data_IF_675613907270
#
_entry.id   IF_675613907270
#
_cell.length_a   1.000
_cell.length_b   1.000
_cell.length_c   1.000
_cell.angle_alpha   90.00
_cell.angle_beta   90.00
_cell.angle_gamma   90.00
#
_symmetry.space_group_name_H-M   'P 1'
#
loop_
_entity.id
_entity.type
_entity.pdbx_description
1 polymer ?
#
# COMPACT_ATOMS: atom_id res chain seq x y z
N UNK A 1 57.14 -73.94 -63.98
CA UNK A 1 56.04 -72.92 -63.91
C UNK A 1 55.09 -72.71 -62.90
N UNK A 2 55.40 -71.62 -61.83
CA UNK A 2 54.42 -71.73 -60.71
C UNK A 2 53.39 -70.79 -60.59
N UNK A 3 52.70 -71.17 -60.40
CA UNK A 3 51.57 -70.35 -60.63
C UNK A 3 51.11 -69.32 -58.86
N UNK A 4 51.07 -68.18 -58.81
CA UNK A 4 50.90 -67.63 -57.89
C UNK A 4 49.44 -67.54 -57.45
N UNK A 5 49.14 -67.76 -56.43
CA UNK A 5 47.72 -67.86 -55.63
C UNK A 5 47.10 -66.53 -55.61
N UNK A 6 45.62 -66.11 -56.01
CA UNK A 6 45.18 -65.01 -55.79
C UNK A 6 45.06 -64.21 -54.45
N UNK A 7 45.53 -62.96 -53.93
CA UNK A 7 45.53 -62.37 -52.98
C UNK A 7 43.69 -62.21 -52.24
N UNK A 8 43.33 -62.71 -51.51
CA UNK A 8 41.85 -61.96 -50.91
C UNK A 8 42.34 -60.90 -50.42
N UNK A 9 41.29 -59.89 -50.65
CA UNK A 9 41.15 -58.79 -50.29
C UNK A 9 39.97 -58.75 -49.23
N UNK A 10 40.12 -58.43 -48.24
CA UNK A 10 38.94 -58.70 -47.12
C UNK A 10 37.85 -57.24 -47.37
N UNK A 11 37.02 -57.53 -46.87
CA UNK A 11 35.91 -56.68 -47.10
C UNK A 11 36.34 -55.28 -46.44
N UNK A 12 35.91 -54.32 -46.68
CA UNK A 12 36.13 -52.84 -45.86
C UNK A 12 35.08 -53.06 -44.84
N UNK A 13 35.06 -52.98 -44.05
CA UNK A 13 34.07 -52.29 -43.06
C UNK A 13 33.67 -51.22 -43.47
N UNK A 14 32.15 -51.27 -43.00
CA UNK A 14 31.23 -50.28 -43.53
C UNK A 14 31.10 -49.04 -42.80
N UNK A 15 31.59 -48.08 -43.39
CA UNK A 15 31.83 -46.48 -42.55
C UNK A 15 30.31 -45.98 -41.76
N UNK A 16 30.31 -45.93 -40.32
CA UNK A 16 29.31 -45.50 -39.68
C UNK A 16 28.84 -43.76 -40.46
N UNK A 17 27.93 -44.13 -40.66
CA UNK A 17 27.32 -42.59 -41.08
C UNK A 17 27.56 -42.11 -39.67
N UNK A 18 27.92 -41.01 -39.82
CA UNK A 18 27.90 -39.84 -38.62
C UNK A 18 26.30 -39.75 -37.93
N UNK A 19 25.83 -39.89 -36.90
CA UNK A 19 24.83 -39.58 -36.37
C UNK A 19 24.39 -38.26 -36.49
N UNK A 20 23.10 -38.07 -36.73
CA UNK A 20 22.74 -36.61 -36.94
C UNK A 20 22.53 -35.48 -35.70
N UNK A 21 23.38 -34.96 -35.78
CA UNK A 21 23.84 -34.18 -34.35
C UNK A 21 22.49 -33.06 -34.10
N UNK A 22 21.52 -33.83 -32.93
CA UNK A 22 20.48 -33.03 -32.63
C UNK A 22 20.79 -31.53 -32.81
N UNK A 23 20.63 -31.17 -33.51
CA UNK A 23 20.47 -29.36 -33.15
C UNK A 23 19.58 -29.29 -31.67
N UNK A 24 20.37 -28.73 -30.92
CA UNK A 24 19.98 -28.32 -29.60
C UNK A 24 18.29 -27.08 -30.55
N UNK A 25 17.42 -27.25 -29.60
CA UNK A 25 16.39 -26.43 -29.92
C UNK A 25 16.52 -24.72 -29.56
N UNK A 26 17.29 -24.13 -29.66
CA UNK A 26 17.60 -22.90 -28.97
C UNK A 26 16.90 -21.77 -28.88
N UNK A 27 15.84 -21.81 -30.24
CA UNK A 27 14.70 -21.00 -30.01
C UNK A 27 13.90 -21.47 -29.32
N UNK A 28 13.61 -22.51 -28.73
CA UNK A 28 12.07 -23.47 -27.47
C UNK A 28 12.76 -22.41 -26.40
N UNK A 29 14.63 -22.77 -26.11
CA UNK A 29 14.88 -22.22 -25.03
C UNK A 29 15.14 -20.77 -24.92
N UNK A 30 15.06 -19.51 -26.08
CA UNK A 30 14.54 -18.49 -25.71
C UNK A 30 13.33 -18.41 -25.63
N UNK A 31 13.09 -18.72 -26.36
CA UNK A 31 10.83 -18.55 -25.70
C UNK A 31 10.79 -19.22 -24.34
N UNK A 32 11.16 -20.39 -23.82
CA UNK A 32 11.15 -20.12 -22.75
C UNK A 32 12.23 -19.25 -21.65
N UNK A 33 12.95 -18.84 -21.76
CA UNK A 33 13.59 -17.89 -20.86
C UNK A 33 12.60 -16.56 -20.93
N UNK A 34 12.27 -16.39 -22.28
CA UNK A 34 11.82 -14.71 -22.52
C UNK A 34 10.26 -14.85 -21.76
N UNK A 35 9.62 -16.33 -21.68
CA UNK A 35 8.28 -16.49 -20.92
C UNK A 35 8.60 -16.12 -19.64
N UNK A 36 9.75 -16.65 -19.27
CA UNK A 36 9.88 -16.76 -17.77
C UNK A 36 10.18 -15.59 -17.15
N UNK A 37 11.41 -14.75 -18.22
CA UNK A 37 11.39 -13.51 -17.64
C UNK A 37 10.39 -12.59 -17.60
N UNK A 38 9.62 -12.57 -18.60
CA UNK A 38 7.78 -11.69 -18.24
C UNK A 38 7.29 -12.55 -17.45
N UNK A 39 7.09 -13.56 -17.10
CA UNK A 39 6.73 -14.01 -16.27
C UNK A 39 7.07 -13.02 -15.17
N UNK A 40 8.41 -13.61 -14.63
CA UNK A 40 8.84 -12.79 -13.48
C UNK A 40 8.38 -11.66 -12.86
N UNK A 41 8.87 -10.39 -14.27
CA UNK A 41 8.86 -9.19 -14.07
C UNK A 41 7.25 -8.80 -13.58
N UNK A 42 6.51 -9.72 -14.19
CA UNK A 42 4.87 -9.80 -13.61
C UNK A 42 4.27 -10.25 -12.51
N UNK A 43 5.31 -10.68 -11.82
CA UNK A 43 5.07 -11.46 -10.64
C UNK A 43 5.65 -10.31 -9.60
N UNK A 44 7.17 -10.22 -10.16
CA UNK A 44 8.03 -9.08 -8.82
C UNK A 44 6.84 -7.78 -9.03
N UNK A 45 7.13 -7.39 -7.14
CA UNK A 45 6.26 -6.14 -6.65
C UNK A 45 7.01 -5.16 -7.58
N UNK A 46 6.69 -3.88 -7.86
CA UNK A 46 7.27 -2.87 -8.16
C UNK A 46 7.35 -1.82 -6.55
N UNK A 47 8.78 -1.84 -6.83
CA UNK A 47 8.93 -0.70 -5.57
C UNK A 47 8.84 0.51 -6.19
N UNK A 48 8.97 1.86 -4.87
CA UNK A 48 9.06 3.60 -5.36
C UNK A 48 10.68 3.42 -6.13
N UNK A 49 10.71 3.63 -6.91
CA UNK A 49 11.75 3.92 -7.57
C UNK A 49 12.81 5.19 -8.14
N UNK A 50 13.73 6.00 -8.24
CA UNK A 50 14.13 7.43 -8.69
C UNK A 50 13.04 7.71 -9.91
N UNK A 51 12.98 6.83 -10.84
CA UNK A 51 12.29 7.01 -11.69
C UNK A 51 10.73 7.37 -11.65
N UNK A 52 10.53 6.74 -10.80
CA UNK A 52 8.82 6.64 -10.09
C UNK A 52 8.73 6.92 -8.50
N UNK A 53 8.90 7.77 -8.52
CA UNK A 53 8.88 8.02 -6.75
C UNK A 53 7.42 7.61 -5.71
N UNK A 54 6.52 8.01 -6.41
CA UNK A 54 5.46 8.09 -6.13
C UNK A 54 4.48 6.97 -6.48
N UNK A 55 4.56 5.85 -5.78
CA UNK A 55 3.60 4.62 -5.94
C UNK A 55 2.29 4.32 -5.43
N UNK A 56 1.24 3.63 -5.93
CA UNK A 56 0.09 3.54 -5.31
C UNK A 56 -0.20 2.24 -5.00
N UNK A 57 -0.96 1.36 -4.11
CA UNK A 57 -0.78 -0.13 -3.90
C UNK A 57 -1.79 -0.29 -3.20
N UNK A 58 -3.09 -1.27 -4.06
CA UNK A 58 -4.08 -1.45 -3.36
C UNK A 58 -4.13 -3.09 -3.60
N UNK A 59 -4.75 -4.09 -2.83
CA UNK A 59 -5.10 -5.74 -2.50
C UNK A 59 -6.38 -5.62 -3.89
N UNK A 60 -7.12 -4.61 -3.70
CA UNK A 60 -8.74 -4.21 -4.23
C UNK A 60 -8.44 -4.76 -5.86
N UNK A 61 -7.13 -4.16 -6.35
CA UNK A 61 -6.75 -3.93 -7.36
C UNK A 61 -5.68 -5.08 -8.31
N UNK A 62 -5.51 -6.50 -7.18
CA UNK A 62 -5.28 -7.32 -7.28
C UNK A 62 -3.55 -7.59 -7.38
N UNK A 63 -3.24 -6.52 -6.38
CA UNK A 63 -1.95 -6.40 -6.62
C UNK A 63 -1.49 -6.96 -4.59
N UNK A 64 -0.86 -7.66 -4.57
CA UNK A 64 -0.40 -8.74 -3.66
C UNK A 64 0.56 -7.17 -2.00
N UNK A 65 -0.09 -6.80 -1.73
CA UNK A 65 0.64 -5.80 -0.51
C UNK A 65 1.54 -6.51 -0.08
N UNK A 66 1.22 -7.94 0.12
CA UNK A 66 1.84 -8.33 1.34
C UNK A 66 3.37 -8.96 1.23
N UNK A 67 3.42 -9.48 -0.30
CA UNK A 67 4.37 -9.74 -1.11
C UNK A 67 5.42 -8.48 -1.11
N UNK A 68 4.97 -6.95 -2.02
CA UNK A 68 5.03 -6.04 -1.92
C UNK A 68 6.12 -5.56 -0.84
N UNK A 69 5.67 -5.78 0.51
CA UNK A 69 6.25 -5.39 2.04
C UNK A 69 7.18 -6.13 2.01
N UNK A 70 7.16 -7.48 1.74
CA UNK A 70 7.85 -8.00 2.18
C UNK A 70 9.47 -8.39 1.06
N UNK A 71 9.33 -7.76 -0.26
CA UNK A 71 9.92 -7.64 -0.96
C UNK A 71 10.78 -6.18 -0.81
N UNK A 72 9.79 -5.29 -0.10
CA UNK A 72 10.73 -4.33 -0.16
C UNK A 72 11.89 -4.31 1.50
N UNK A 73 10.96 -5.05 2.71
CA UNK A 73 11.85 -5.10 3.81
C UNK A 73 13.00 -6.33 3.46
N UNK A 74 13.25 -7.19 2.41
CA UNK A 74 14.31 -8.28 2.07
C UNK A 74 15.27 -7.51 1.60
N UNK A 75 14.93 -6.28 0.56
CA UNK A 75 15.67 -5.87 -0.09
C UNK A 75 16.32 -4.91 0.84
N UNK A 76 16.31 -4.11 2.00
CA UNK A 76 16.68 -3.61 2.71
C UNK A 76 17.83 -3.66 3.15
N UNK A 77 18.74 -2.49 3.34
CA UNK A 77 20.51 -2.66 3.27
C UNK A 77 20.88 -2.58 4.72
N UNK A 78 20.56 -1.28 4.84
CA UNK A 78 21.35 0.02 5.55
C UNK A 78 20.48 0.10 7.06
N UNK A 79 18.88 -0.09 7.36
CA UNK A 79 17.77 0.32 8.23
C UNK A 79 16.74 0.06 7.59
N UNK A 80 16.24 -0.18 8.91
CA UNK A 80 14.26 -0.64 8.75
C UNK A 80 14.07 0.23 10.44
N UNK A 81 13.15 1.09 9.64
CA UNK A 81 11.97 1.70 11.04
C UNK A 81 10.82 1.30 10.62
N UNK A 82 10.14 1.02 11.85
CA UNK A 82 8.75 0.54 11.75
C UNK A 82 7.99 1.24 12.49
N UNK A 83 6.85 1.89 12.43
CA UNK A 83 5.65 2.27 13.11
C UNK A 83 4.23 1.65 12.79
N UNK A 84 3.88 0.40 13.57
CA UNK A 84 3.09 -0.34 13.17
C UNK A 84 1.93 -0.58 14.20
N UNK A 85 0.50 -0.20 14.19
CA UNK A 85 -0.11 -0.78 14.92
C UNK A 85 -0.45 -2.03 15.23
N UNK A 86 -0.85 -2.81 13.99
CA UNK A 86 -0.97 -4.06 14.13
C UNK A 86 0.32 -5.10 13.29
N UNK A 87 0.61 -6.04 14.07
CA UNK A 87 2.17 -6.71 13.87
C UNK A 87 2.47 -8.35 13.58
N UNK A 88 1.55 -8.92 12.82
CA UNK A 88 1.52 -10.17 13.52
C UNK A 88 1.40 -11.13 12.02
N UNK A 89 1.72 -10.93 10.73
CA UNK A 89 2.01 -11.43 10.06
C UNK A 89 3.02 -12.49 9.59
N UNK A 90 2.90 -13.62 9.82
CA UNK A 90 4.42 -14.56 9.87
C UNK A 90 5.59 -14.13 8.86
N UNK A 91 5.24 -14.07 7.45
CA UNK A 91 6.37 -13.87 6.79
C UNK A 91 6.54 -12.49 7.16
N UNK A 92 6.32 -11.77 7.34
CA UNK A 92 7.11 -10.20 7.43
C UNK A 92 7.56 -10.60 8.64
N UNK A 93 7.09 -10.69 10.00
CA UNK A 93 8.11 -11.62 11.26
C UNK A 93 9.66 -12.26 10.92
N UNK A 94 9.38 -12.75 10.09
CA UNK A 94 10.31 -14.17 9.76
C UNK A 94 11.44 -13.05 8.69
N UNK A 95 10.80 -12.43 8.28
CA UNK A 95 11.74 -11.32 6.95
C UNK A 95 12.29 -10.14 8.07
N UNK A 96 11.57 -9.56 9.37
CA UNK A 96 12.20 -8.60 9.87
C UNK A 96 13.08 -9.46 11.08
N UNK A 97 12.82 -10.78 11.28
CA UNK A 97 13.81 -11.56 11.67
C UNK A 97 15.25 -11.64 11.39
N UNK A 98 14.93 -12.45 10.12
CA UNK A 98 16.42 -12.59 9.04
C UNK A 98 17.43 -11.22 8.99
N UNK A 99 16.40 -9.71 8.89
CA UNK A 99 17.36 -8.69 9.06
C UNK A 99 17.73 -8.32 10.02
N UNK A 100 17.47 -8.47 10.93
CA UNK A 100 17.97 -8.60 12.17
C UNK A 100 18.99 -9.47 12.68
N UNK A 101 18.71 -10.31 12.23
CA UNK A 101 20.28 -11.53 12.43
C UNK A 101 21.06 -11.00 11.46
N UNK A 102 21.11 -10.53 10.12
CA UNK A 102 21.91 -9.92 9.30
C UNK A 102 22.64 -8.92 9.64
N UNK A 103 22.09 -7.82 11.30
CA UNK A 103 22.84 -6.87 12.06
C UNK A 103 22.30 -5.44 10.93
N UNK A 104 21.31 -5.58 10.39
CA UNK A 104 20.44 -4.58 9.70
C UNK A 104 19.61 -3.70 11.10
N UNK A 105 20.18 -2.57 11.19
CA UNK A 105 20.01 -1.82 12.44
C UNK A 105 17.95 -1.72 12.05
N UNK A 106 17.27 -2.15 12.93
CA UNK A 106 16.12 -2.29 13.19
C UNK A 106 15.31 -1.48 14.49
N UNK A 107 14.56 -0.71 14.33
CA UNK A 107 13.67 0.21 15.17
C UNK A 107 11.87 0.05 15.01
N UNK A 108 11.69 -0.66 15.93
CA UNK A 108 9.89 -0.91 15.95
C UNK A 108 9.20 -0.09 16.88
N UNK A 109 8.46 0.70 16.67
CA UNK A 109 7.52 1.38 17.51
C UNK A 109 6.04 0.30 16.74
N UNK A 110 5.56 0.12 18.24
CA UNK A 110 4.19 -0.70 17.70
C UNK A 110 3.22 -0.11 19.32
N UNK A 111 1.87 -0.70 18.98
CA UNK A 111 0.83 -0.54 19.73
C UNK A 111 0.56 -1.53 20.47
N UNK A 112 0.70 -2.20 21.68
CA UNK A 112 0.48 -3.12 22.40
C UNK A 112 -0.66 -3.73 22.81
N UNK A 113 -1.55 -2.97 22.56
CA UNK A 113 -3.38 -3.78 22.42
C UNK A 113 -3.42 -3.71 20.60
N UNK A 114 -2.64 -3.61 19.89
CA UNK A 114 -2.79 -3.66 18.03
C UNK A 114 -1.67 -5.48 18.12
N UNK A 115 -0.34 -5.28 18.49
CA UNK A 115 0.54 -5.78 18.50
C UNK A 115 0.66 -6.63 19.72
N UNK A 116 -0.18 -7.36 20.37
CA UNK A 116 0.15 -7.87 22.04
C UNK A 116 1.58 -9.08 22.46
N UNK A 117 1.68 -9.79 21.11
CA UNK A 117 2.75 -11.06 21.39
C UNK A 117 3.93 -10.53 20.41
N UNK A 118 3.75 -9.36 20.03
CA UNK A 118 5.51 -8.82 19.12
C UNK A 118 6.55 -8.92 19.72
N UNK A 119 6.94 -9.03 20.83
CA UNK A 119 8.13 -8.61 21.93
C UNK A 119 8.41 -10.70 22.18
N UNK A 120 7.58 -11.66 21.67
CA UNK A 120 7.89 -12.74 21.51
C UNK A 120 8.19 -13.62 20.51
N UNK A 121 7.78 -12.38 19.43
CA UNK A 121 7.73 -13.12 17.93
C UNK A 121 9.24 -12.41 17.38
N UNK A 122 9.51 -11.24 17.77
CA UNK A 122 10.42 -10.66 17.12
C UNK A 122 11.70 -11.23 18.09
N UNK A 123 13.53 -11.65 17.44
CA UNK A 123 14.09 -12.24 18.23
C UNK A 123 14.91 -10.83 18.69
N UNK A 124 14.86 -9.63 18.60
CA UNK A 124 15.95 -8.00 18.39
C UNK A 124 15.37 -7.00 17.77
N UNK A 125 16.27 -6.22 17.28
CA UNK A 125 16.27 -4.84 16.94
C UNK A 125 15.21 -3.82 18.21
N UNK A 126 15.55 -2.31 18.35
CA UNK A 126 14.94 -1.82 18.88
C UNK A 126 13.61 -1.70 19.06
N UNK A 127 12.85 -1.80 20.05
CA UNK A 127 11.72 -2.15 20.24
C UNK A 127 11.03 -0.68 21.39
N UNK A 128 10.29 -0.33 20.36
CA UNK A 128 9.30 0.92 21.66
C UNK A 128 7.92 0.34 21.63
N UNK A 129 7.43 0.09 23.15
CA UNK A 129 6.43 -0.63 22.79
C UNK A 129 5.54 0.88 23.44
N UNK A 130 4.00 1.62 22.86
CA UNK A 130 3.80 2.32 23.18
C UNK A 130 2.20 1.79 23.33
N UNK A 131 1.77 3.01 24.96
CA UNK A 131 0.44 2.28 24.99
C UNK A 131 0.13 3.78 25.82
N UNK A 132 -1.15 4.37 25.25
CA UNK A 132 -1.70 5.38 25.06
C UNK A 132 -2.99 5.49 25.49
N UNK A 133 -3.94 7.27 26.01
CA UNK A 133 -4.83 7.09 26.39
C UNK A 133 -5.90 6.94 24.51
N UNK A 134 -5.02 7.45 23.41
CA UNK A 134 -5.24 7.00 21.98
C UNK A 134 -4.89 6.23 21.56
N UNK A 135 -4.93 4.88 20.51
CA UNK A 135 -4.51 4.41 19.68
C UNK A 135 -3.09 5.04 18.94
N UNK A 136 -1.89 4.12 18.60
CA UNK A 136 -0.84 4.47 18.43
C UNK A 136 -1.07 3.69 17.13
N UNK A 137 -1.85 4.73 16.14
CA UNK A 137 -2.94 3.79 14.74
C UNK A 137 -1.96 4.15 13.55
N UNK A 138 -1.03 4.67 13.69
CA UNK A 138 -0.14 4.78 12.08
C UNK A 138 0.67 3.81 11.81
N UNK A 139 0.69 3.42 10.53
CA UNK A 139 1.24 2.22 9.65
C UNK A 139 2.22 2.69 8.76
N UNK A 140 3.67 2.68 8.79
CA UNK A 140 4.86 3.23 8.37
C UNK A 140 5.74 2.49 8.38
N UNK A 141 6.57 1.97 7.28
CA UNK A 141 7.78 1.56 6.74
C UNK A 141 8.45 2.30 6.49
N UNK A 142 10.00 2.29 7.08
CA UNK A 142 11.13 3.27 6.08
C UNK A 142 12.41 2.16 6.17
N UNK A 143 12.54 2.58 4.60
CA UNK A 143 13.62 1.55 4.34
C UNK A 143 15.22 2.41 4.10
N UNK A 144 16.40 1.91 4.46
CA UNK A 144 17.36 2.65 4.07
C UNK A 144 17.38 4.34 4.08
N UNK A 145 16.56 5.31 4.90
CA UNK A 145 16.15 5.95 5.05
C UNK A 145 16.24 6.86 3.79
N UNK A 146 15.01 6.11 2.94
CA UNK A 146 15.00 7.15 1.61
C UNK A 146 13.25 6.18 1.06
N UNK A 147 12.86 5.17 1.49
CA UNK A 147 12.00 4.01 0.57
C UNK A 147 11.15 4.15 1.97
N UNK A 148 9.41 4.64 1.89
CA UNK A 148 8.89 5.30 2.99
C UNK A 148 7.72 4.07 2.29
N UNK A 149 7.05 3.62 3.03
CA UNK A 149 5.51 3.27 2.52
C UNK A 149 4.69 3.29 3.45
N UNK A 150 3.58 3.69 3.33
CA UNK A 150 2.25 4.50 4.68
C UNK A 150 1.01 4.63 4.12
N UNK A 151 -0.47 4.35 5.23
CA UNK A 151 -1.29 4.21 4.16
C UNK A 151 -2.41 3.27 5.58
N UNK A 152 -3.61 2.29 5.08
CA UNK A 152 -4.26 2.14 5.88
C UNK A 152 -3.76 0.65 6.21
N UNK A 153 -2.85 -0.32 5.62
CA UNK A 153 -2.60 -1.23 5.88
C UNK A 153 -1.74 -1.72 7.17
N UNK A 154 -2.47 -2.25 7.93
CA UNK A 154 -1.70 -3.25 9.08
C UNK A 154 -1.05 -4.59 8.76
N UNK A 155 0.04 -4.81 9.00
CA UNK A 155 0.94 -5.97 8.52
C UNK A 155 0.42 -6.99 9.33
N UNK A 156 -0.89 -7.29 9.38
CA UNK A 156 -1.27 -8.92 9.80
C UNK A 156 -1.90 -9.26 8.50
N UNK A 157 -1.81 -10.43 8.91
CA UNK A 157 -2.54 -11.71 7.45
C UNK A 157 -3.80 -10.90 6.88
N UNK A 158 -5.05 -10.62 7.73
CA UNK A 158 -6.09 -10.73 7.53
C UNK A 158 -5.70 -8.85 6.68
N UNK A 159 -5.27 -7.88 7.40
CA UNK A 159 -4.96 -6.32 6.89
C UNK A 159 -3.79 -7.08 5.08
N UNK A 160 -3.47 -7.94 4.92
CA UNK A 160 -2.82 -7.20 3.81
C UNK A 160 -3.32 -8.35 2.78
N UNK A 161 -4.01 -9.36 2.94
CA UNK A 161 -4.35 -10.23 1.88
C UNK A 161 -6.33 -10.06 2.10
N UNK A 162 -6.83 -9.94 2.55
CA UNK A 162 -8.27 -9.90 3.13
C UNK A 162 -8.57 -8.53 2.88
N UNK A 163 -8.63 -7.41 3.25
CA UNK A 163 -9.01 -6.24 4.01
C UNK A 163 -8.55 -4.87 3.13
N UNK A 164 -9.30 -4.35 2.40
CA UNK A 164 -8.98 -3.60 1.16
C UNK A 164 -8.74 -2.28 1.73
N UNK A 165 -7.34 -2.08 1.37
CA UNK A 165 -6.43 -0.88 1.76
C UNK A 165 -5.59 -0.24 0.55
N UNK A 166 -5.12 0.88 0.75
CA UNK A 166 -4.47 1.85 0.10
C UNK A 166 -3.75 2.35 0.70
N UNK A 167 -2.03 1.90 0.34
CA UNK A 167 -0.75 2.13 0.99
C UNK A 167 0.14 3.46 -0.61
N UNK A 168 0.87 4.30 -0.07
CA UNK A 168 1.32 5.10 -0.43
C UNK A 168 2.79 4.47 -0.15
N UNK A 169 3.52 4.28 -1.78
CA UNK A 169 4.94 4.11 -1.42
C UNK A 169 5.73 5.63 -2.30
N UNK A 170 6.53 5.97 -1.56
CA UNK A 170 7.54 7.20 -1.86
C UNK A 170 9.14 7.13 -1.53
N UNK A 171 9.87 7.29 -1.95
CA UNK A 171 11.20 7.53 -2.31
C UNK A 171 11.30 8.76 -2.61
N UNK A 172 12.07 8.68 -1.17
CA UNK A 172 12.69 10.30 -0.78
C UNK A 172 12.76 10.98 0.81
N UNK A 173 14.20 11.03 0.71
CA UNK A 173 15.11 10.94 1.93
C UNK A 173 14.48 11.94 3.07
N UNK A 174 13.84 13.16 2.60
CA UNK A 174 13.10 14.40 3.38
C UNK A 174 12.42 13.78 3.98
N UNK A 175 11.39 13.36 3.54
CA UNK A 175 10.06 12.44 4.39
C UNK A 175 10.56 11.34 5.31
N UNK A 176 11.70 10.27 4.86
CA UNK A 176 11.96 9.70 5.47
C UNK A 176 12.27 10.40 6.75
N UNK A 177 13.33 10.92 6.48
CA UNK A 177 13.84 12.00 8.06
C UNK A 177 12.93 12.70 8.43
N UNK A 178 11.81 13.21 8.02
CA UNK A 178 11.09 13.93 8.87
C UNK A 178 10.16 12.92 10.02
N UNK A 179 9.67 11.92 9.23
CA UNK A 179 8.99 10.65 9.95
C UNK A 179 9.61 10.36 11.12
N UNK A 180 11.35 9.87 10.89
CA UNK A 180 11.91 9.43 12.02
C UNK A 180 12.09 10.61 13.03
N UNK A 181 12.34 11.87 12.72
CA UNK A 181 12.80 12.99 13.94
C UNK A 181 11.18 13.23 14.55
N UNK A 182 9.70 12.38 14.09
CA UNK A 182 8.25 13.07 14.70
C UNK A 182 7.96 11.14 15.08
N UNK A 183 8.50 10.89 15.98
CA UNK A 183 8.20 9.30 16.52
C UNK A 183 6.86 9.25 17.14
N UNK A 184 5.53 8.44 17.11
CA UNK A 184 4.35 8.45 17.46
C UNK A 184 4.14 9.79 18.63
N UNK A 185 2.85 10.21 18.53
CA UNK A 185 2.64 11.54 19.17
C UNK A 185 2.57 12.57 19.08
N UNK A 186 3.85 12.75 18.17
CA UNK A 186 4.65 13.65 18.04
C UNK A 186 4.16 14.65 16.80
N UNK A 187 3.12 15.75 16.97
CA UNK A 187 2.12 16.61 15.77
C UNK A 187 3.29 16.65 14.61
N UNK A 188 3.20 16.86 13.93
CA UNK A 188 4.12 17.17 12.86
C UNK A 188 3.24 17.59 11.59
N UNK A 189 4.10 18.73 10.68
CA UNK A 189 3.46 19.09 9.04
C UNK A 189 4.80 18.89 8.20
N UNK A 190 4.72 18.32 7.30
CA UNK A 190 5.83 18.68 5.73
C UNK A 190 4.78 19.09 4.51
N UNK A 191 5.48 19.94 3.87
CA UNK A 191 5.29 19.99 2.47
C UNK A 191 6.26 20.04 1.64
N UNK A 192 6.44 19.20 0.76
CA UNK A 192 8.01 18.56 -0.34
C UNK A 192 7.46 18.22 -1.50
N UNK A 193 8.64 18.89 -2.43
CA UNK A 193 8.19 17.76 -3.92
C UNK A 193 8.91 16.76 -4.00
N UNK A 194 8.19 15.67 -4.61
CA UNK A 194 8.76 14.20 -4.97
C UNK A 194 8.82 13.83 -5.67
N UNK A 195 9.44 13.41 -6.88
CA UNK A 195 9.17 13.57 -8.72
C UNK A 195 8.39 14.47 -8.72
N UNK A 196 8.49 15.41 -8.99
CA UNK A 196 7.71 16.40 -9.64
C UNK A 196 6.19 16.67 -8.61
N UNK A 197 6.00 16.03 -7.79
CA UNK A 197 4.26 16.02 -7.14
C UNK A 197 4.75 16.71 -5.99
N UNK A 198 3.88 17.68 -5.49
CA UNK A 198 3.31 18.04 -4.26
C UNK A 198 2.66 17.48 -3.22
N UNK A 199 3.70 16.58 -2.09
CA UNK A 199 3.37 16.18 -1.20
C UNK A 199 2.97 16.72 -0.02
N UNK A 200 2.11 16.26 0.80
CA UNK A 200 1.74 16.88 2.14
C UNK A 200 1.65 15.94 2.93
N UNK A 201 1.96 15.82 4.24
CA UNK A 201 2.37 14.84 5.41
C UNK A 201 1.70 15.80 7.07
N UNK A 202 0.56 14.97 7.31
CA UNK A 202 0.33 15.58 8.47
C UNK A 202 0.56 14.21 9.48
N UNK A 203 0.92 14.45 11.02
CA UNK A 203 0.81 13.62 11.85
C UNK A 203 0.65 14.23 12.93
N UNK A 204 -0.54 13.32 13.81
CA UNK A 204 -1.77 13.41 14.66
C UNK A 204 -1.09 12.72 15.75
N UNK A 205 -1.28 12.97 17.00
CA UNK A 205 -2.59 14.33 17.00
C UNK A 205 -2.48 15.38 16.77
N UNK A 206 -3.25 15.99 16.33
CA UNK A 206 -3.26 17.75 16.12
C UNK A 206 -3.88 18.60 17.10
N UNK A 207 -3.47 18.68 18.50
CA UNK A 207 -4.58 19.26 19.12
C UNK A 207 -4.80 20.69 18.42
N UNK A 208 -4.14 21.36 17.62
CA UNK A 208 -4.46 23.13 17.30
C UNK A 208 -5.30 22.65 15.83
N UNK A 209 -5.33 21.50 15.39
CA UNK A 209 -6.72 21.80 14.40
C UNK A 209 -6.45 21.75 12.81
N UNK A 210 -5.22 21.80 12.83
CA UNK A 210 -4.35 22.10 11.54
C UNK A 210 -4.66 21.73 10.64
N UNK A 211 -4.29 20.00 10.11
CA UNK A 211 -4.70 18.95 9.12
C UNK A 211 -6.26 18.81 9.41
N UNK A 212 -7.39 18.93 10.34
CA UNK A 212 -8.25 19.26 10.11
C UNK A 212 -8.78 20.30 9.04
N UNK A 213 -8.36 21.06 9.73
CA UNK A 213 -8.39 22.61 8.84
C UNK A 213 -8.12 22.53 7.51
N UNK A 214 -6.90 21.65 7.27
CA UNK A 214 -6.51 21.83 5.79
C UNK A 214 -7.43 20.94 5.12
N UNK A 215 -7.82 19.55 5.52
CA UNK A 215 -8.81 18.64 5.03
C UNK A 215 -10.04 19.49 4.37
N UNK A 216 -10.78 20.24 5.43
CA UNK A 216 -11.71 21.06 5.26
C UNK A 216 -11.21 22.18 4.47
N UNK A 217 -10.76 22.98 3.94
CA UNK A 217 -10.48 23.64 2.84
C UNK A 217 -9.78 22.89 1.49
N UNK A 218 -9.48 21.73 1.28
CA UNK A 218 -9.61 20.72 0.13
C UNK A 218 -10.84 20.35 -0.46
N UNK A 219 -11.71 20.16 0.85
CA UNK A 219 -13.35 19.89 0.86
C UNK A 219 -13.59 20.89 -0.01
N UNK A 220 -13.75 21.77 0.70
CA UNK A 220 -14.24 23.59 -0.05
C UNK A 220 -13.47 24.03 -0.98
N UNK A 221 -12.48 23.62 -1.21
CA UNK A 221 -11.78 23.84 -3.08
C UNK A 221 -12.58 22.95 -4.17
N UNK A 222 -13.03 22.07 -4.18
CA UNK A 222 -13.81 20.99 -4.51
C UNK A 222 -14.21 21.40 -5.49
N UNK A 223 -14.26 21.57 -7.03
CA UNK A 223 -15.27 22.38 -8.34
C UNK A 223 -16.03 21.05 -8.95
N UNK A 224 -15.89 19.81 -9.27
CA UNK A 224 -16.34 18.76 -9.84
C UNK A 224 -16.70 17.59 -8.81
N UNK A 225 -15.50 16.98 -8.63
CA UNK A 225 -16.34 15.37 -8.09
C UNK A 225 -15.30 15.53 -6.55
N UNK A 226 -15.93 14.52 -5.45
CA UNK A 226 -15.28 13.97 -4.38
C UNK A 226 -15.83 13.00 -4.22
N UNK A 227 -14.74 11.45 -3.93
CA UNK A 227 -14.85 10.49 -3.67
C UNK A 227 -14.37 10.00 -2.90
N UNK A 228 -15.43 9.55 -1.79
CA UNK A 228 -14.60 9.07 -0.40
C UNK A 228 -14.98 7.34 0.14
N UNK A 229 -14.19 7.11 0.30
CA UNK A 229 -14.10 5.17 0.80
C UNK A 229 -13.24 5.87 2.43
N UNK A 230 -14.40 5.45 3.40
CA UNK A 230 -13.87 5.09 4.82
C UNK A 230 -14.17 3.84 5.11
N UNK A 231 -13.52 3.47 6.35
CA UNK A 231 -13.68 2.32 7.48
C UNK A 231 -14.36 3.48 8.19
N UNK A 232 -14.64 4.09 9.15
CA UNK A 232 -15.67 5.01 9.88
C UNK A 232 -15.45 6.59 9.86
N UNK A 233 -16.78 6.63 9.35
CA UNK A 233 -16.82 8.40 9.31
C UNK A 233 -17.72 9.03 10.55
N UNK A 234 -17.10 9.70 11.35
CA UNK A 234 -18.25 9.96 12.59
C UNK A 234 -17.59 11.74 12.84
N UNK A 235 -16.83 12.29 12.45
CA UNK A 235 -16.63 13.64 12.42
C UNK A 235 -17.98 14.76 12.06
N UNK A 236 -18.42 15.66 12.76
CA UNK A 236 -19.22 16.26 12.37
C UNK A 236 -18.85 17.20 11.52
N UNK A 237 -18.08 17.77 11.42
CA UNK A 237 -17.48 18.92 10.65
C UNK A 237 -17.14 18.47 9.31
N UNK A 238 -16.71 16.94 9.02
CA UNK A 238 -16.40 16.72 7.75
C UNK A 238 -17.28 16.37 7.18
N UNK A 239 -18.48 15.70 7.47
CA UNK A 239 -19.76 15.73 7.43
C UNK A 239 -20.81 16.94 7.06
N UNK A 240 -20.30 17.86 7.79
CA UNK A 240 -21.23 18.93 6.97
C UNK A 240 -19.96 19.58 6.17
N UNK A 241 -19.02 19.53 5.90
CA UNK A 241 -18.14 20.37 4.47
C UNK A 241 -18.54 18.92 3.33
N UNK A 242 -18.70 17.73 3.58
CA UNK A 242 -19.40 17.23 2.54
C UNK A 242 -21.09 17.78 1.45
N UNK A 243 -21.28 17.77 2.67
CA UNK A 243 -22.83 18.34 2.22
C UNK A 243 -22.57 19.47 2.01
N UNK A 244 -21.93 20.17 2.15
CA UNK A 244 -21.45 21.83 1.46
C UNK A 244 -21.52 21.43 0.02
N UNK A 245 -20.32 20.73 0.06
CA UNK A 245 -19.96 20.80 -1.39
C UNK A 245 -20.50 19.86 -2.37
N UNK A 246 -21.85 18.76 -1.59
CA UNK A 246 -22.40 18.82 -2.76
C UNK A 246 -23.95 20.13 -2.96
N UNK A 247 -23.97 20.65 -1.65
CA UNK A 247 -24.82 21.76 -2.17
C UNK A 247 -24.69 22.79 -3.33
N UNK A 248 -22.90 22.97 -2.94
CA UNK A 248 -22.51 23.71 -4.65
C UNK A 248 -22.46 22.94 -6.00
N UNK A 249 -23.29 22.03 -6.23
CA UNK A 249 -23.30 21.19 -6.93
C UNK A 249 -21.92 20.32 -7.36
N UNK A 250 -21.21 19.75 -6.20
CA UNK A 250 -20.15 19.17 -6.65
C UNK A 250 -20.59 17.54 -6.19
N UNK A 251 -19.90 16.67 -7.54
CA UNK A 251 -20.74 15.14 -8.11
C UNK A 251 -19.81 14.56 -6.20
N UNK A 252 -20.93 14.04 -5.25
CA UNK A 252 -20.61 13.61 -4.01
C UNK A 252 -20.79 12.11 -4.06
N UNK A 253 -19.76 10.84 -3.94
CA UNK A 253 -19.97 9.45 -3.80
C UNK A 253 -19.06 8.98 -2.77
N UNK A 254 -20.05 8.88 -1.70
CA UNK A 254 -19.24 8.04 -0.15
C UNK A 254 -19.66 6.47 -0.29
N UNK A 255 -18.86 5.69 0.51
CA UNK A 255 -18.06 4.29 0.62
C UNK A 255 -17.97 4.13 1.74
N UNK A 256 -18.98 3.57 2.90
CA UNK A 256 -18.41 3.40 4.19
C UNK A 256 -18.67 1.85 4.34
N UNK A 257 -17.87 1.48 5.76
CA UNK A 257 -17.65 -0.09 5.70
C UNK A 257 -18.90 -0.35 6.47
N UNK A 258 -19.59 -1.78 5.54
CA UNK A 258 -20.90 -1.93 6.53
C UNK A 258 -21.06 -2.32 7.96
N UNK A 259 -20.45 -2.57 8.66
CA UNK A 259 -19.83 -3.14 9.85
C UNK A 259 -20.37 -1.37 10.66
N UNK A 260 -19.07 -0.66 9.86
CA UNK A 260 -18.86 0.68 10.59
C UNK A 260 -20.76 1.43 9.94
N UNK A 261 -20.82 1.30 8.94
CA UNK A 261 -22.25 1.99 8.17
C UNK A 261 -23.25 1.74 9.06
N UNK A 262 -23.46 0.68 9.75
CA UNK A 262 -24.66 -0.30 10.60
C UNK A 262 -24.14 0.30 11.89
N UNK A 263 -23.24 0.60 12.59
CA UNK A 263 -22.38 0.93 13.82
C UNK A 263 -22.31 2.40 14.29
N UNK A 264 -21.16 2.49 14.10
CA UNK A 264 -20.63 3.84 14.99
C UNK A 264 -20.79 5.16 13.50
N UNK A 265 -21.02 4.55 12.40
CA UNK A 265 -20.86 5.73 11.21
C UNK A 265 -22.40 5.87 10.69
N UNK A 266 -23.09 4.93 11.08
CA UNK A 266 -24.64 5.10 10.83
C UNK A 266 -25.34 6.18 10.97
N UNK A 267 -25.25 7.28 12.18
CA UNK A 267 -25.16 8.44 12.14
C UNK A 267 -25.05 9.77 10.87
N UNK A 268 -23.93 9.61 10.09
CA UNK A 268 -23.48 10.15 9.24
C UNK A 268 -24.03 9.18 7.97
N UNK A 269 -24.32 8.37 7.91
CA UNK A 269 -24.92 7.45 6.85
C UNK A 269 -26.04 8.20 6.43
N UNK A 270 -27.33 8.09 7.64
CA UNK A 270 -28.31 9.32 7.47
C UNK A 270 -28.32 10.30 7.18
N UNK A 271 -27.69 11.07 7.73
CA UNK A 271 -26.97 12.39 7.26
C UNK A 271 -26.67 12.91 6.15
N UNK A 272 -25.72 12.27 5.54
CA UNK A 272 -25.22 12.28 3.98
C UNK A 272 -26.33 11.74 2.84
N UNK A 273 -27.16 10.80 3.18
CA UNK A 273 -28.54 9.91 2.43
C UNK A 273 -29.82 11.04 2.45
N UNK A 274 -29.83 11.68 3.93
CA UNK A 274 -31.07 13.13 3.78
C UNK A 274 -30.71 14.27 2.94
N UNK A 275 -29.26 13.97 2.79
CA UNK A 275 -28.85 15.44 2.34
C UNK A 275 -28.83 15.35 0.41
N UNK A 276 -29.00 14.04 0.50
CA UNK A 276 -29.24 13.87 -1.61
C UNK A 276 -27.77 13.09 -1.52
N UNK A 277 -26.98 12.81 -0.83
CA UNK A 277 -25.65 12.49 -1.62
C UNK A 277 -25.64 10.71 -1.64
N UNK A 278 -25.17 10.67 -2.58
CA UNK A 278 -25.15 9.01 -3.24
C UNK A 278 -24.14 8.88 -2.38
N UNK A 279 -24.41 7.92 -1.13
CA UNK A 279 -23.84 6.88 -0.52
C UNK A 279 -24.37 5.20 0.13
N UNK A 280 -23.06 4.22 0.09
CA UNK A 280 -23.31 3.00 -0.45
C UNK A 280 -22.59 2.13 0.73
N UNK A 281 -23.28 1.37 1.34
CA UNK A 281 -22.36 0.63 2.51
C UNK A 281 -21.34 -0.90 1.42
N UNK A 282 -20.05 -1.32 1.85
CA UNK A 282 -19.44 -2.23 1.54
C UNK A 282 -20.00 -3.44 1.19
N UNK A 283 -19.73 -4.60 0.95
CA UNK A 283 -21.03 -5.95 0.99
C UNK A 283 -20.77 -6.54 2.14
N UNK A 284 -19.66 -6.16 3.02
CA UNK A 284 -18.96 -6.88 4.35
C UNK A 284 -18.48 -8.58 4.44
N UNK A 285 -17.92 -8.73 2.92
CA UNK A 285 -17.28 -10.45 2.73
C UNK A 285 -15.99 -9.53 3.18
N UNK A 286 -15.88 -8.44 2.51
CA UNK A 286 -14.22 -8.07 2.99
C UNK A 286 -14.46 -6.42 3.56
N UNK A 287 -13.21 -6.26 4.43
CA UNK A 287 -13.47 -5.20 5.21
C UNK A 287 -12.97 -4.04 4.68
N UNK A 288 -13.99 -2.89 4.46
CA UNK A 288 -13.22 -2.31 3.38
C UNK A 288 -12.90 -1.15 4.70
N UNK A 289 -11.51 -1.12 4.59
CA UNK A 289 -10.40 -0.48 5.55
C UNK A 289 -9.46 0.61 5.05
N UNK A 290 -10.41 1.15 3.87
CA UNK A 290 -9.68 2.44 3.05
C UNK A 290 -9.99 4.03 4.22
N UNK A 291 -9.35 4.51 4.02
CA UNK A 291 -9.22 5.90 4.47
C UNK A 291 -8.69 6.78 3.67
N UNK A 292 -9.69 7.25 2.42
CA UNK A 292 -9.07 8.34 1.53
C UNK A 292 -10.27 9.29 0.93
N UNK A 293 -10.20 10.31 0.45
CA UNK A 293 -10.82 11.14 -0.47
C UNK A 293 -9.82 11.20 -1.60
N UNK A 294 -10.82 11.42 -2.64
CA UNK A 294 -10.13 11.95 -3.91
C UNK A 294 -11.08 12.74 -4.85
N UNK A 295 -10.53 14.19 -5.17
CA UNK A 295 -10.67 15.55 -4.97
C UNK A 295 -10.81 15.40 -6.73
N UNK A 296 -11.67 16.01 -7.45
CA UNK A 296 -11.36 16.36 -8.77
C UNK A 296 -10.40 15.42 -9.92
N UNK A 297 -9.97 14.47 -9.49
CA UNK A 297 -9.54 13.71 -10.35
C UNK A 297 -7.84 13.96 -9.99
N UNK A 298 -7.69 15.18 -9.00
CA UNK A 298 -6.38 15.77 -9.16
C UNK A 298 -6.26 15.14 -7.62
N UNK A 299 -6.45 15.37 -6.74
CA UNK A 299 -6.01 15.53 -5.42
C UNK A 299 -6.30 13.91 -4.71
N UNK A 300 -5.46 13.66 -3.72
CA UNK A 300 -5.62 12.27 -2.98
C UNK A 300 -5.04 12.21 -1.70
N UNK A 301 -6.32 12.30 -0.75
CA UNK A 301 -5.38 12.45 0.46
C UNK A 301 -6.16 10.81 0.87
N UNK A 302 -4.91 10.36 1.88
CA UNK A 302 -5.06 9.23 2.67
C UNK A 302 -4.12 8.92 3.53
N UNK A 303 -4.48 7.62 4.40
CA UNK A 303 -3.29 7.78 5.59
C UNK A 303 -3.94 6.50 6.23
N UNK A 304 -3.58 6.29 7.84
CA UNK A 304 -4.27 5.86 8.76
C UNK A 304 -5.29 6.36 9.27
N UNK A 305 -5.43 7.71 9.51
CA UNK A 305 -6.67 8.26 10.21
C UNK A 305 -7.99 8.29 9.54
N UNK A 306 -8.73 7.39 10.51
CA UNK A 306 -10.09 7.43 9.88
C UNK A 306 -10.67 8.95 10.24
N UNK A 307 -12.12 9.24 9.46
CA UNK A 307 -12.84 10.74 10.07
C UNK A 307 -13.70 10.61 10.89
N UNK A 308 -12.59 10.78 12.40
CA UNK A 308 -13.57 10.43 13.60
C UNK A 308 -12.93 12.05 14.46
N UNK A 309 -13.39 12.12 15.60
CA UNK A 309 -12.63 13.24 16.63
C UNK A 309 -11.09 12.63 17.29
N UNK A 310 -11.43 11.39 17.46
CA UNK A 310 -10.59 10.94 18.13
C UNK A 310 -8.91 10.56 17.54
N UNK A 311 -9.39 10.06 16.05
CA UNK A 311 -8.09 10.60 15.08
C UNK A 311 -7.70 11.48 14.70
N UNK A 312 -8.31 12.89 14.78
CA UNK A 312 -7.40 14.26 15.02
C UNK A 312 -7.02 14.77 16.21
N UNK A 313 -7.13 14.27 17.48
CA UNK A 313 -6.79 15.05 18.54
C UNK A 313 -6.18 13.89 19.64
N UNK A 314 -6.56 12.82 19.53
CA UNK A 314 -6.21 11.69 20.49
C UNK A 314 -5.16 10.59 19.66
N UNK A 315 -5.62 9.88 18.88
CA UNK A 315 -4.67 8.91 18.36
C UNK A 315 -3.10 9.27 17.52
N UNK A 316 -2.23 8.66 17.71
CA UNK A 316 -1.12 8.94 16.66
C UNK A 316 -1.62 8.41 15.66
N UNK A 317 -2.24 8.99 14.12
CA UNK A 317 -2.09 8.82 12.83
C UNK A 317 -1.28 9.46 12.13
N UNK A 318 -1.31 8.92 10.79
CA UNK A 318 -0.90 9.67 9.80
C UNK A 318 -1.54 9.94 8.51
N UNK A 319 -2.01 11.40 7.66
CA UNK A 319 -2.30 11.69 6.38
C UNK A 319 -1.44 11.75 5.48
N UNK A 320 -1.78 11.28 4.58
CA UNK A 320 -0.39 11.77 2.99
C UNK A 320 -1.59 12.31 2.30
N UNK A 321 -1.19 13.68 1.40
CA UNK A 321 -1.62 14.16 0.50
C UNK A 321 -0.61 14.44 -0.62
N UNK A 322 -1.83 13.75 -1.75
CA UNK A 322 -0.81 13.75 -3.40
C UNK A 322 -1.66 14.69 -4.04
N UNK A 323 -0.99 15.94 -4.13
CA UNK A 323 -1.10 17.07 -5.22
C UNK A 323 -1.21 16.77 -6.79
N UNK A 324 -2.05 17.12 -7.55
CA UNK A 324 -1.25 17.22 -9.31
C UNK A 324 -0.91 15.54 -9.34
N UNK A 325 -1.96 14.60 -9.28
CA UNK A 325 -1.61 13.18 -9.48
C UNK A 325 -1.38 12.91 -11.10
N UNK A 326 -0.52 12.10 -11.18
CA UNK A 326 -0.49 11.97 -12.83
C UNK A 326 -1.23 10.81 -13.79
N UNK A 327 -0.75 10.68 -14.58
CA UNK A 327 -1.98 9.68 -15.58
C UNK A 327 -2.05 8.34 -14.83
N UNK A 328 -0.93 7.78 -14.11
CA UNK A 328 -1.09 6.30 -14.08
C UNK A 328 -1.73 6.32 -12.59
N UNK A 329 -1.54 7.25 -12.14
CA UNK A 329 -2.33 7.54 -10.67
C UNK A 329 -3.32 7.54 -10.63
N UNK A 330 -4.04 8.57 -11.51
CA UNK A 330 -5.56 8.77 -12.08
C UNK A 330 -6.18 7.47 -12.70
N UNK A 331 -5.64 7.00 -13.15
CA UNK A 331 -6.09 5.36 -13.91
C UNK A 331 -6.20 4.69 -12.90
N UNK A 332 -5.11 4.42 -11.79
CA UNK A 332 -4.99 3.44 -10.57
C UNK A 332 -6.32 3.74 -9.81
N UNK A 333 -6.58 5.28 -9.45
CA UNK A 333 -7.67 5.78 -8.52
C UNK A 333 -9.02 5.85 -9.10
N UNK A 334 -9.57 5.94 -10.21
CA UNK A 334 -10.41 5.37 -11.12
C UNK A 334 -10.67 4.33 -11.11
N UNK A 335 -9.85 2.74 -11.60
CA UNK A 335 -10.13 2.02 -11.64
C UNK A 335 -10.25 1.23 -9.82
N UNK A 336 -9.46 1.81 -8.96
CA UNK A 336 -9.95 1.34 -7.32
C UNK A 336 -11.61 2.44 -7.08
N UNK A 337 -11.41 3.24 -7.34
CA UNK A 337 -13.30 3.82 -6.98
C UNK A 337 -13.83 2.76 -7.79
N UNK A 338 -13.91 2.57 -9.11
CA UNK A 338 -14.87 1.87 -9.86
C UNK A 338 -15.24 0.19 -8.71
N UNK A 339 -13.84 -0.11 -8.36
CA UNK A 339 -14.28 -1.56 -8.10
C UNK A 339 -14.84 -1.33 -6.44
N UNK A 340 -14.24 -0.68 -5.87
CA UNK A 340 -15.29 -0.33 -4.60
C UNK A 340 -16.88 0.41 -4.82
N UNK A 341 -17.14 0.73 -5.60
CA UNK A 341 -18.71 1.18 -5.80
C UNK A 341 -19.26 0.46 -6.19
N UNK A 342 -18.86 -0.60 -7.23
CA UNK A 342 -19.57 -2.08 -7.71
C UNK A 342 -19.45 -2.48 -6.59
N UNK A 343 -18.96 -2.72 -5.55
CA UNK A 343 -18.84 -4.00 -4.60
C UNK A 343 -19.69 -3.07 -3.45
N UNK A 344 -20.09 -2.53 -3.77
CA UNK A 344 -20.91 -1.68 -2.99
C UNK A 344 -22.46 -2.01 -2.97
N UNK A 345 -23.29 -1.78 -1.73
CA UNK A 345 -24.84 -1.65 -2.30
C UNK A 345 -25.09 -0.17 -1.69
N UNK A 346 -25.87 0.48 -2.96
CA UNK A 346 -26.39 1.34 -2.10
C UNK A 346 -27.75 1.48 -1.43
N UNK A 347 -27.30 2.50 -0.44
CA UNK A 347 -28.10 2.77 0.45
C UNK A 347 -29.55 3.33 0.44
N UNK A 348 -30.86 2.89 0.23
CA UNK A 348 -32.18 3.72 -0.42
C UNK A 348 -32.83 4.14 0.70
#
# INVERSE_FOLDING_TARGET
>A
MFFKKPVKYAPIPPQKKPSPKRKFPWILLSIFLFCSWFIYQSLTPHLPEVAKPVRLYSNQLNQDLRSTLLSAIRKARTSIYLVMFGLSDEAILSALNQKIRQDTPTIIYYDTGGSPKLRKLLKGGEMHPIKNAGLMHQKILILDDETVFLGSANMTTASLRMHDNLVVGLMNRKVARFLKEHPPQTPGYLRTMVGGQDIELWLLPDPRGHALGDLRKKIRAASRTIRIALFTFTHPGLVDEVIDAHKRGVAVSVVVDLHSGLGASARTVERLKLAGIKIFLSRGVQLLHHKFIYIDEQTLLTGSANWTKAAFYKNSDCIVGINCLNQEQKTFMNRLWHRIETGAKAQK
#
